data_IF_706193423873
#
_entry.id   IF_706193423873
#
_cell.length_a   1.000
_cell.length_b   1.000
_cell.length_c   1.000
_cell.angle_alpha   90.00
_cell.angle_beta   90.00
_cell.angle_gamma   90.00
#
_symmetry.space_group_name_H-M   'P 1'
#
loop_
_entity.id
_entity.type
_entity.pdbx_description
1 polymer ?
#
# COMPACT_ATOMS: atom_id res chain seq x y z
N UNK A 1 31.22 -11.65 2.41
CA UNK A 1 31.50 -11.50 0.88
C UNK A 1 31.81 -10.70 0.11
N UNK A 2 32.41 -10.86 -1.43
CA UNK A 2 32.54 -9.51 -2.01
C UNK A 2 31.82 -9.37 -3.17
N UNK A 3 32.09 -8.10 -3.77
CA UNK A 3 31.75 -7.24 -4.59
C UNK A 3 31.19 -8.15 -5.65
N UNK A 4 31.75 -9.00 -6.48
CA UNK A 4 31.11 -9.69 -7.57
C UNK A 4 29.82 -10.72 -7.60
N UNK A 5 30.15 -11.41 -6.08
CA UNK A 5 29.36 -12.22 -5.43
C UNK A 5 27.93 -11.22 -5.16
N UNK A 6 27.85 -10.07 -4.32
CA UNK A 6 26.89 -9.58 -4.25
C UNK A 6 25.89 -9.34 -5.53
N UNK A 7 26.74 -8.76 -6.47
CA UNK A 7 25.94 -8.28 -7.47
C UNK A 7 24.77 -9.58 -7.81
N UNK A 8 26.08 -10.78 -8.05
CA UNK A 8 25.31 -12.02 -8.43
C UNK A 8 24.41 -12.28 -7.70
N UNK A 9 24.34 -12.11 -6.52
CA UNK A 9 22.58 -12.37 -5.63
C UNK A 9 22.11 -11.65 -5.49
N UNK A 10 22.24 -10.56 -6.32
CA UNK A 10 21.28 -9.60 -6.07
C UNK A 10 20.43 -9.82 -7.80
N UNK A 11 20.94 -10.66 -8.98
CA UNK A 11 20.71 -11.26 -9.92
C UNK A 11 19.20 -11.29 -10.10
N UNK A 12 18.72 -11.99 -8.90
CA UNK A 12 17.30 -12.14 -9.18
C UNK A 12 16.56 -13.11 -7.62
N UNK A 13 15.62 -12.58 -7.72
CA UNK A 13 14.90 -13.22 -6.08
C UNK A 13 15.23 -14.38 -5.71
N UNK A 14 15.86 -15.41 -6.28
CA UNK A 14 15.95 -16.88 -5.69
C UNK A 14 17.51 -16.64 -4.88
N UNK A 15 18.38 -15.64 -6.05
CA UNK A 15 19.43 -15.29 -5.11
C UNK A 15 19.74 -14.41 -4.04
N UNK A 16 18.34 -13.41 -4.10
CA UNK A 16 18.51 -12.74 -2.75
C UNK A 16 17.76 -13.52 -1.75
N UNK A 17 16.82 -14.06 -1.78
CA UNK A 17 16.12 -14.81 -0.67
C UNK A 17 17.69 -16.26 -0.19
N UNK A 18 18.18 -16.57 -1.17
CA UNK A 18 18.99 -17.25 -0.77
C UNK A 18 20.37 -16.27 0.01
N UNK A 19 21.01 -15.62 -0.35
CA UNK A 19 21.89 -13.73 0.72
C UNK A 19 21.29 -13.57 1.90
N UNK A 20 19.52 -13.40 1.67
CA UNK A 20 19.05 -13.25 2.99
C UNK A 20 19.51 -14.35 4.19
N UNK A 21 19.01 -15.52 3.74
CA UNK A 21 19.34 -16.47 4.40
C UNK A 21 20.40 -17.12 5.10
N UNK A 22 21.82 -16.41 4.15
CA UNK A 22 22.66 -17.36 4.22
C UNK A 22 23.71 -16.08 5.23
N UNK A 23 23.49 -14.91 5.06
CA UNK A 23 24.36 -13.51 5.46
C UNK A 23 23.80 -12.80 6.36
N UNK A 24 24.66 -12.06 7.42
CA UNK A 24 24.11 -11.10 8.37
C UNK A 24 23.70 -9.63 8.24
N UNK A 25 22.64 -9.33 9.04
CA UNK A 25 22.70 -7.95 8.13
C UNK A 25 24.11 -7.08 7.91
N UNK A 26 25.06 -7.15 9.35
CA UNK A 26 26.06 -6.44 8.79
C UNK A 26 27.09 -6.77 7.66
N UNK A 27 26.63 -8.22 6.90
CA UNK A 27 27.40 -8.30 5.62
C UNK A 27 26.88 -7.79 4.53
N UNK A 28 25.54 -7.56 4.81
CA UNK A 28 24.60 -6.60 3.66
C UNK A 28 25.29 -4.78 3.55
N UNK A 29 24.75 -4.50 4.70
CA UNK A 29 24.82 -3.62 5.32
C UNK A 29 26.05 -2.98 4.44
N UNK A 30 27.74 -3.78 4.55
CA UNK A 30 28.72 -2.83 4.22
C UNK A 30 28.66 -3.03 2.90
N UNK A 31 28.28 -4.70 2.25
CA UNK A 31 28.06 -4.13 0.71
C UNK A 31 27.62 -3.11 0.02
N UNK A 32 26.40 -2.73 0.37
CA UNK A 32 25.11 -1.97 -0.15
C UNK A 32 26.30 -0.35 0.15
N UNK A 33 27.14 -0.09 1.42
CA UNK A 33 27.86 1.02 1.97
C UNK A 33 28.57 0.93 0.57
N UNK A 34 29.71 -0.09 0.80
CA UNK A 34 30.85 0.14 -0.41
C UNK A 34 30.47 0.48 -1.48
N UNK A 35 29.04 -0.08 -2.27
CA UNK A 35 28.69 0.39 -3.56
C UNK A 35 27.79 1.22 -4.11
N UNK A 36 27.56 2.33 -2.65
CA UNK A 36 26.89 3.07 -2.74
C UNK A 36 27.91 4.72 -2.51
N UNK A 37 29.49 4.34 -2.06
CA UNK A 37 29.93 5.35 -1.61
C UNK A 37 29.40 5.84 -0.11
N UNK A 38 29.23 4.97 0.63
CA UNK A 38 28.40 6.13 1.73
C UNK A 38 28.52 5.16 2.50
N UNK A 39 29.04 5.64 3.96
CA UNK A 39 29.25 5.37 5.26
C UNK A 39 28.31 4.52 5.68
N UNK A 40 28.78 3.76 5.94
CA UNK A 40 27.71 2.60 7.27
C UNK A 40 26.59 2.90 8.22
N UNK A 41 27.01 3.66 9.05
CA UNK A 41 25.86 4.34 9.51
C UNK A 41 25.01 5.45 9.02
N UNK A 42 25.66 6.20 8.38
CA UNK A 42 24.60 6.57 7.44
C UNK A 42 23.50 6.05 6.35
N UNK A 43 24.39 5.03 5.70
CA UNK A 43 22.92 4.18 5.16
C UNK A 43 22.07 3.22 5.90
N UNK A 44 22.48 3.52 7.14
CA UNK A 44 21.42 2.92 8.33
C UNK A 44 20.31 3.51 8.66
N UNK A 45 20.34 5.05 8.13
CA UNK A 45 19.48 6.17 8.79
C UNK A 45 19.12 6.22 7.53
N UNK A 46 19.16 5.88 5.94
CA UNK A 46 18.76 6.42 4.78
C UNK A 46 17.50 6.02 4.73
N UNK A 47 16.48 7.27 4.51
CA UNK A 47 14.87 7.19 4.50
C UNK A 47 14.68 6.19 3.65
N UNK A 48 13.57 5.05 3.91
CA UNK A 48 12.97 4.11 2.66
C UNK A 48 11.55 4.62 2.57
N UNK A 49 10.96 5.57 3.03
CA UNK A 49 9.67 5.27 3.04
C UNK A 49 8.91 4.53 3.88
N UNK A 50 7.54 4.72 4.18
CA UNK A 50 6.80 4.02 4.90
C UNK A 50 5.96 4.85 6.15
N UNK A 51 5.15 4.50 6.90
CA UNK A 51 3.99 4.90 7.62
C UNK A 51 4.85 4.84 9.11
N UNK A 52 4.92 6.84 9.50
CA UNK A 52 5.67 6.66 11.05
C UNK A 52 4.47 6.81 12.10
N UNK A 53 4.70 5.28 12.59
CA UNK A 53 4.22 5.51 13.85
C UNK A 53 6.23 5.53 14.72
N UNK A 54 6.51 6.66 14.41
CA UNK A 54 7.36 6.93 15.61
C UNK A 54 8.87 7.43 14.36
N UNK A 55 10.32 8.20 15.07
CA UNK A 55 11.13 8.79 13.69
C UNK A 55 11.78 7.94 13.27
N UNK A 56 11.70 6.13 13.32
CA UNK A 56 12.81 5.01 12.90
C UNK A 56 12.35 3.70 11.93
N UNK A 57 10.66 3.67 12.17
CA UNK A 57 10.62 2.52 11.42
C UNK A 57 10.66 2.40 9.73
N UNK A 58 10.59 3.51 9.13
CA UNK A 58 11.11 3.55 7.80
C UNK A 58 12.88 3.89 7.18
N UNK A 59 13.30 3.41 7.96
CA UNK A 59 14.99 3.55 7.69
C UNK A 59 15.78 2.22 7.21
N UNK A 60 16.70 2.24 6.20
CA UNK A 60 17.14 1.09 5.69
C UNK A 60 17.73 0.34 6.82
N UNK A 61 17.88 0.48 8.16
CA UNK A 61 18.01 -0.84 9.11
C UNK A 61 16.83 -1.47 8.95
N UNK A 62 16.04 -1.18 8.99
CA UNK A 62 14.32 -1.70 9.68
C UNK A 62 13.88 -2.29 8.59
N UNK A 63 14.29 -1.83 7.21
CA UNK A 63 13.77 -2.52 5.85
C UNK A 63 14.80 -3.66 5.85
N UNK A 64 15.81 -3.78 6.07
CA UNK A 64 16.71 -5.17 6.23
C UNK A 64 16.30 -5.96 7.00
N UNK A 65 16.03 -5.48 8.18
CA UNK A 65 16.17 -6.57 9.17
C UNK A 65 14.26 -7.20 9.09
N UNK A 66 13.76 -5.99 8.57
CA UNK A 66 12.19 -6.95 8.32
C UNK A 66 12.70 -7.97 6.90
N UNK A 67 12.97 -7.90 6.39
CA UNK A 67 13.20 -9.06 5.02
C UNK A 67 14.08 -9.84 5.52
N UNK A 68 14.91 -9.84 6.72
CA UNK A 68 16.01 -11.02 6.92
C UNK A 68 14.88 -11.67 7.49
N UNK A 69 14.21 -11.02 8.57
CA UNK A 69 13.64 -11.57 9.65
C UNK A 69 12.36 -12.21 9.19
N UNK A 70 11.70 -12.07 8.23
CA UNK A 70 10.19 -12.44 7.53
C UNK A 70 10.55 -13.13 6.24
N UNK A 71 12.00 -13.34 5.71
CA UNK A 71 12.27 -14.07 4.89
C UNK A 71 11.04 -15.12 3.80
N UNK A 72 10.99 -15.96 5.19
CA UNK A 72 9.91 -16.95 4.18
C UNK A 72 8.93 -16.62 3.76
N UNK A 73 7.99 -15.25 4.57
CA UNK A 73 7.04 -15.23 3.87
C UNK A 73 6.98 -13.92 2.83
N UNK A 74 8.37 -13.30 2.35
CA UNK A 74 8.30 -13.06 0.78
C UNK A 74 8.60 -13.94 -0.14
N UNK A 75 9.33 -14.89 0.60
CA UNK A 75 8.90 -16.19 -0.26
C UNK A 75 8.11 -17.25 -0.97
N UNK A 76 7.25 -17.23 0.00
CA UNK A 76 5.92 -17.44 0.14
C UNK A 76 5.05 -16.68 -0.70
N UNK A 77 5.05 -15.58 -0.85
CA UNK A 77 4.19 -14.26 -1.86
C UNK A 77 5.09 -14.10 -3.02
N UNK A 78 6.86 -14.39 -3.17
CA UNK A 78 6.78 -14.54 -4.59
C UNK A 78 6.82 -16.02 -5.19
N UNK A 79 6.37 -16.77 -4.95
CA UNK A 79 6.14 -18.20 -5.31
C UNK A 79 4.74 -18.15 -5.98
N UNK A 80 3.99 -17.41 -5.40
CA UNK A 80 2.81 -17.07 -5.98
C UNK A 80 2.29 -15.91 -6.92
N UNK A 81 3.28 -14.95 -7.23
CA UNK A 81 2.91 -14.14 -8.38
C UNK A 81 3.44 -14.99 -9.44
N UNK A 82 2.14 -14.99 -10.60
CA UNK A 82 1.41 -15.63 -11.27
C UNK A 82 2.64 -15.53 -12.79
N UNK A 83 2.81 -14.28 -13.17
CA UNK A 83 3.54 -13.69 -14.26
C UNK A 83 4.59 -13.16 -14.14
N UNK A 84 5.75 -12.99 -15.55
CA UNK A 84 6.75 -12.61 -15.15
C UNK A 84 6.89 -11.35 -14.70
N UNK A 85 5.90 -10.41 -15.26
CA UNK A 85 6.45 -9.01 -15.19
C UNK A 85 6.06 -8.35 -13.12
N UNK A 86 5.25 -9.56 -12.65
CA UNK A 86 4.95 -9.17 -11.27
C UNK A 86 6.20 -9.61 -10.94
N UNK A 87 6.50 -10.61 -10.89
CA UNK A 87 8.18 -11.29 -10.59
C UNK A 87 9.28 -9.99 -10.74
N UNK A 88 9.61 -9.72 -11.60
CA UNK A 88 10.22 -8.67 -11.59
C UNK A 88 10.26 -7.33 -11.56
N UNK A 89 9.06 -6.99 -11.43
CA UNK A 89 8.37 -5.34 -10.19
C UNK A 89 9.72 -6.09 -8.86
N UNK A 90 8.85 -7.08 -8.37
CA UNK A 90 8.84 -7.57 -6.74
C UNK A 90 10.41 -7.70 -6.16
N UNK A 91 10.94 -8.50 -7.44
CA UNK A 91 12.21 -8.04 -7.85
C UNK A 91 13.37 -7.30 -7.35
N UNK A 92 12.49 -5.73 -8.36
CA UNK A 92 12.98 -4.93 -8.83
C UNK A 92 13.01 -3.95 -7.26
N UNK A 93 11.63 -4.16 -6.30
CA UNK A 93 11.78 -3.30 -5.02
C UNK A 93 12.12 -3.97 -4.21
N UNK A 94 12.39 -5.37 -4.11
CA UNK A 94 13.59 -6.16 -2.93
C UNK A 94 15.14 -5.24 -2.96
N UNK A 95 15.61 -5.35 -4.42
CA UNK A 95 16.86 -4.92 -5.18
C UNK A 95 16.98 -3.57 -4.20
N UNK A 96 15.87 -2.49 -4.41
CA UNK A 96 16.06 -1.15 -4.15
C UNK A 96 15.85 -1.10 -2.65
N UNK A 97 15.45 -2.15 -1.61
CA UNK A 97 15.64 -2.10 -0.51
C UNK A 97 16.67 -2.47 0.40
N UNK A 98 17.66 -3.13 -0.76
CA UNK A 98 18.25 -3.78 -0.10
C UNK A 98 19.69 -2.78 -0.55
N UNK A 99 19.39 -2.29 -1.76
CA UNK A 99 20.42 -1.18 -2.14
C UNK A 99 19.77 -0.07 -3.14
N UNK A 100 19.56 1.15 -2.24
CA UNK A 100 18.97 2.07 -2.71
C UNK A 100 19.24 3.25 -3.84
N UNK A 101 19.16 2.51 -4.79
CA UNK A 101 19.61 3.24 -6.35
C UNK A 101 18.09 2.91 -7.11
N UNK A 102 18.11 3.93 -7.15
CA UNK A 102 17.30 5.07 -8.25
C UNK A 102 16.83 3.75 -9.58
N UNK A 103 17.94 2.77 -10.52
CA UNK A 103 17.30 2.43 -11.59
C UNK A 103 16.64 1.17 -10.95
N UNK A 104 16.74 0.64 -9.57
CA UNK A 104 15.76 -0.31 -9.27
C UNK A 104 14.34 0.18 -9.52
N UNK A 105 14.20 1.07 -9.11
CA UNK A 105 12.36 2.09 -9.17
C UNK A 105 11.90 2.18 -10.50
N UNK A 106 13.20 2.93 -11.41
CA UNK A 106 12.51 2.62 -12.34
C UNK A 106 12.58 1.52 -13.40
N UNK A 107 12.92 0.51 -12.98
CA UNK A 107 12.83 -0.91 -13.70
C UNK A 107 11.31 -1.25 -12.91
N UNK A 108 10.81 -0.28 -11.77
CA UNK A 108 9.85 -1.16 -10.77
C UNK A 108 8.57 -0.64 -11.82
N UNK A 109 8.67 0.65 -11.70
CA UNK A 109 7.27 1.59 -12.34
C UNK A 109 7.17 0.99 -13.33
N UNK A 110 5.16 0.93 -13.71
CA UNK A 110 4.87 0.96 -14.32
C UNK A 110 3.95 1.91 -14.61
N UNK A 111 4.26 2.12 -16.13
CA UNK A 111 3.58 3.70 -17.00
C UNK A 111 2.47 3.01 -17.99
N UNK A 112 1.87 2.10 -18.47
CA UNK A 112 1.79 1.61 -18.90
C UNK A 112 -0.07 1.70 -19.20
N UNK A 113 -0.51 1.52 -17.94
CA UNK A 113 -2.03 1.91 -17.29
C UNK A 113 -1.78 2.75 -15.89
N UNK A 114 -2.87 3.06 -16.03
CA UNK A 114 -3.66 4.13 -14.85
C UNK A 114 -3.29 3.19 -13.46
N UNK A 115 -2.99 3.54 -12.13
CA UNK A 115 -3.14 2.99 -11.01
C UNK A 115 -3.89 2.35 -10.77
N UNK A 116 -4.61 0.99 -10.79
CA UNK A 116 -5.52 0.23 -9.96
C UNK A 116 -6.31 -0.44 -11.74
N UNK A 117 -5.92 0.26 -12.90
CA UNK A 117 -6.66 -0.23 -14.05
C UNK A 117 -6.00 -0.81 -15.40
N UNK A 118 -5.32 -1.82 -14.56
CA UNK A 118 -4.48 -2.40 -15.18
C UNK A 118 -5.14 -3.81 -16.39
N UNK A 119 -5.67 -3.58 -17.59
CA UNK A 119 -6.08 -4.16 -18.60
C UNK A 119 -5.76 -5.55 -18.84
N UNK A 120 -4.37 -5.59 -18.65
CA UNK A 120 -3.88 -6.91 -18.68
C UNK A 120 -4.14 -7.59 -17.64
N UNK A 121 -4.66 -7.35 -16.21
CA UNK A 121 -5.13 -8.05 -14.94
C UNK A 121 -6.47 -7.95 -15.10
N UNK A 122 -7.37 -7.35 -15.06
CA UNK A 122 -8.41 -6.45 -14.88
C UNK A 122 -9.35 -6.28 -15.95
N UNK A 123 -10.61 -6.86 -16.12
CA UNK A 123 -11.88 -7.35 -16.78
C UNK A 123 -12.64 -7.04 -16.30
N UNK A 124 -13.94 -6.12 -16.95
CA UNK A 124 -15.12 -5.80 -15.99
C UNK A 124 -16.28 -5.85 -17.13
N UNK A 125 -17.46 -5.63 -17.10
CA UNK A 125 -18.61 -6.17 -17.95
C UNK A 125 -19.48 -4.88 -17.03
N UNK A 126 -20.43 -5.02 -18.19
CA UNK A 126 -21.61 -4.05 -17.51
C UNK A 126 -22.47 -4.44 -15.92
N UNK A 127 -22.00 -5.57 -15.12
CA UNK A 127 -23.25 -6.61 -14.27
C UNK A 127 -21.54 -5.95 -12.98
N UNK A 128 -20.56 -4.85 -12.84
CA UNK A 128 -19.16 -4.54 -11.98
C UNK A 128 -20.18 -4.04 -11.04
N UNK A 129 -19.99 -4.46 -9.62
CA UNK A 129 -20.39 -3.67 -8.48
C UNK A 129 -18.64 -3.46 -8.28
N UNK A 130 -18.74 -2.35 -8.50
CA UNK A 130 -16.89 -1.95 -7.84
C UNK A 130 -17.15 -0.80 -6.42
N UNK A 131 -16.38 -1.07 -5.28
CA UNK A 131 -16.37 -0.54 -4.09
C UNK A 131 -14.94 0.44 -3.73
N UNK A 132 -15.02 1.36 -3.85
CA UNK A 132 -13.93 2.17 -3.91
C UNK A 132 -14.10 2.24 -2.21
N UNK A 133 -13.09 1.82 -1.91
CA UNK A 133 -12.45 2.09 -0.08
C UNK A 133 -11.48 3.02 0.22
N UNK A 134 -11.64 4.26 1.09
CA UNK A 134 -10.78 5.59 0.82
C UNK A 134 -11.21 6.03 -0.82
N UNK A 135 -12.16 6.86 -1.24
CA UNK A 135 -12.64 7.58 -2.13
C UNK A 135 -11.84 9.01 -2.18
N UNK A 136 -11.62 9.50 -1.37
CA UNK A 136 -11.06 10.72 -1.46
C UNK A 136 -11.90 11.66 -1.76
N UNK A 137 -11.40 12.14 -3.29
CA UNK A 137 -12.23 13.48 -3.52
C UNK A 137 -12.95 13.07 -5.33
N UNK A 138 -13.01 11.21 -4.94
CA UNK A 138 -13.49 10.49 -6.23
C UNK A 138 -12.78 10.25 -7.40
N UNK A 139 -11.64 10.79 -7.54
CA UNK A 139 -10.75 10.47 -8.90
C UNK A 139 -10.14 8.92 -9.06
N UNK A 140 -10.35 8.28 -8.33
CA UNK A 140 -10.48 6.65 -8.42
C UNK A 140 -11.81 6.21 -9.32
N UNK A 141 -13.08 6.53 -9.13
CA UNK A 141 -13.49 6.20 -9.53
C UNK A 141 -14.12 7.04 -10.90
N UNK A 142 -13.70 8.57 -11.05
CA UNK A 142 -13.31 9.20 -11.91
C UNK A 142 -12.18 8.69 -13.39
N UNK A 143 -11.27 8.34 -12.71
CA UNK A 143 -10.35 7.14 -13.64
C UNK A 143 -10.84 6.03 -13.94
N UNK A 144 -11.60 5.01 -13.36
CA UNK A 144 -12.18 4.14 -13.69
C UNK A 144 -13.31 4.40 -14.80
N UNK A 145 -13.90 5.58 -14.78
CA UNK A 145 -15.25 5.85 -15.46
C UNK A 145 -14.46 6.15 -17.26
N UNK A 146 -13.42 7.20 -16.81
CA UNK A 146 -12.38 7.57 -17.90
C UNK A 146 -11.87 6.74 -19.01
N UNK A 147 -11.39 5.43 -18.33
CA UNK A 147 -10.83 4.62 -18.76
C UNK A 147 -12.03 3.17 -19.62
N UNK A 148 -13.19 4.10 -19.41
CA UNK A 148 -14.06 3.04 -20.31
C UNK A 148 -14.44 1.62 -19.54
N UNK A 149 -14.22 1.88 -18.37
CA UNK A 149 -15.17 0.57 -17.80
C UNK A 149 -16.49 0.77 -17.64
N UNK A 150 -17.00 -0.07 -17.21
CA UNK A 150 -18.59 -0.44 -17.68
C UNK A 150 -18.96 -1.05 -16.07
N UNK A 151 -20.08 -0.30 -15.30
CA UNK A 151 -20.66 -0.97 -14.38
C UNK A 151 -22.25 -0.75 -13.98
N UNK A 152 -22.59 -1.97 -13.04
CA UNK A 152 -23.50 -2.02 -12.81
C UNK A 152 -23.77 -0.73 -11.52
N UNK A 153 -23.18 -0.66 -10.49
CA UNK A 153 -23.01 0.04 -9.48
C UNK A 153 -21.87 0.36 -8.94
N UNK A 154 -21.45 1.51 -8.61
CA UNK A 154 -20.24 2.06 -7.59
C UNK A 154 -20.40 2.31 -6.28
N UNK A 155 -19.95 1.62 -5.14
CA UNK A 155 -20.14 2.28 -4.01
C UNK A 155 -18.73 2.98 -3.25
N UNK A 156 -18.96 4.43 -2.92
CA UNK A 156 -17.17 4.85 -2.58
C UNK A 156 -17.27 5.43 -0.87
N UNK A 157 -16.53 5.28 -0.34
CA UNK A 157 -16.88 4.61 1.22
C UNK A 157 -15.44 5.97 1.85
N UNK A 158 -15.76 7.00 2.20
CA UNK A 158 -15.40 8.23 3.08
C UNK A 158 -15.43 9.11 3.80
N UNK A 159 -14.38 9.09 4.87
CA UNK A 159 -15.37 9.55 6.05
C UNK A 159 -14.93 10.68 6.62
N UNK A 160 -14.33 11.33 5.67
CA UNK A 160 -13.88 13.19 5.58
C UNK A 160 -14.93 13.63 4.81
N UNK A 161 -15.59 14.56 6.03
CA UNK A 161 -16.96 15.60 5.73
C UNK A 161 -16.06 15.97 4.13
N UNK A 162 -15.69 17.14 4.16
CA UNK A 162 -14.92 17.68 2.63
C UNK A 162 -14.55 16.93 1.66
N UNK A 163 -14.15 15.71 1.86
CA UNK A 163 -13.90 14.87 0.83
C UNK A 163 -15.16 14.14 -0.03
N UNK A 164 -15.90 13.96 0.69
CA UNK A 164 -17.40 13.29 0.89
C UNK A 164 -18.36 14.92 -0.16
N UNK A 165 -17.81 15.76 -0.22
CA UNK A 165 -18.40 17.06 -1.18
C UNK A 165 -17.85 17.25 -1.86
N UNK A 166 -16.61 16.70 -2.05
CA UNK A 166 -15.57 16.76 -3.31
C UNK A 166 -16.14 15.17 -4.13
N UNK A 167 -16.21 14.43 -3.66
CA UNK A 167 -17.27 12.95 -4.20
C UNK A 167 -18.46 13.83 -5.07
N UNK A 168 -19.35 14.39 -3.94
CA UNK A 168 -20.91 14.55 -4.92
C UNK A 168 -20.57 15.05 -6.04
N UNK A 169 -19.15 16.55 -6.18
CA UNK A 169 -19.46 17.49 -7.18
C UNK A 169 -18.93 16.59 -8.16
N UNK A 170 -17.64 15.51 -7.91
CA UNK A 170 -16.66 14.39 -9.20
C UNK A 170 -18.16 13.86 -9.37
N UNK A 171 -19.14 13.07 -8.99
CA UNK A 171 -19.99 12.23 -9.23
C UNK A 171 -21.20 13.01 -9.41
N UNK A 172 -21.00 14.30 -10.01
CA UNK A 172 -22.42 14.99 -10.64
C UNK A 172 -22.40 14.66 -12.01
N UNK A 173 -23.57 14.40 -12.17
CA UNK A 173 -24.51 13.40 -13.83
C UNK A 173 -23.91 11.98 -13.73
N UNK A 174 -23.05 11.51 -12.55
CA UNK A 174 -22.99 10.10 -12.98
C UNK A 174 -24.54 8.75 -12.72
N UNK A 175 -24.72 8.06 -12.84
CA UNK A 175 -25.83 7.39 -12.81
C UNK A 175 -25.24 6.32 -11.66
N UNK A 176 -26.11 5.62 -10.61
CA UNK A 176 -25.79 4.34 -10.22
C UNK A 176 -24.19 4.27 -9.22
N UNK A 177 -24.02 5.51 -8.82
CA UNK A 177 -23.44 5.69 -7.50
C UNK A 177 -23.64 6.46 -6.37
N UNK A 178 -23.13 5.08 -4.83
CA UNK A 178 -23.55 5.69 -3.86
C UNK A 178 -22.21 6.28 -2.71
N UNK A 179 -22.50 7.22 -2.33
CA UNK A 179 -21.58 7.41 -1.20
C UNK A 179 -22.03 7.21 0.03
N UNK A 180 -21.00 6.81 1.40
CA UNK A 180 -21.16 6.47 2.38
C UNK A 180 -19.76 7.20 3.11
N UNK A 181 -20.44 8.10 4.01
CA UNK A 181 -19.73 9.21 4.59
C UNK A 181 -19.04 7.99 6.15
N UNK A 182 -18.22 6.92 5.60
CA UNK A 182 -17.94 6.04 6.81
C UNK A 182 -16.33 5.54 6.09
N UNK A 183 -15.28 5.81 7.11
CA UNK A 183 -13.97 4.80 6.82
C UNK A 183 -14.80 2.90 6.86
N UNK A 184 -13.77 1.96 6.44
CA UNK A 184 -14.12 0.62 6.05
C UNK A 184 -13.24 0.23 7.41
N UNK A 185 -13.96 -0.95 7.61
CA UNK A 185 -13.35 -1.69 9.19
C UNK A 185 -14.17 -2.91 9.28
N UNK A 186 -13.60 -3.67 10.70
CA UNK A 186 -14.11 -5.02 10.76
C UNK A 186 -15.80 -5.51 10.95
N UNK A 187 -16.19 -3.75 12.02
CA UNK A 187 -17.70 -3.87 11.96
C UNK A 187 -17.67 -2.43 12.49
N UNK A 188 -18.96 -1.92 12.68
CA UNK A 188 -19.52 -0.27 12.98
C UNK A 188 -18.99 -0.25 14.19
N UNK A 189 -18.22 0.81 13.92
CA UNK A 189 -17.77 1.44 15.66
C UNK A 189 -17.06 2.48 14.78
N UNK A 190 -17.22 3.49 16.25
CA UNK A 190 -16.79 5.43 16.45
C UNK A 190 -15.06 4.79 17.16
N UNK A 191 -14.24 5.30 16.21
CA UNK A 191 -13.05 5.88 16.40
C UNK A 191 -12.51 7.15 16.36
N UNK A 192 -11.30 7.71 16.75
CA UNK A 192 -10.88 8.95 17.13
C UNK A 192 -9.54 8.87 16.50
N UNK A 193 -9.84 9.65 15.58
CA UNK A 193 -8.65 9.60 14.69
C UNK A 193 -7.58 11.60 15.39
N UNK A 194 -6.19 10.80 15.48
CA UNK A 194 -5.25 12.29 16.07
C UNK A 194 -4.72 12.77 14.50
N UNK A 195 -4.41 13.37 14.37
CA UNK A 195 -4.02 14.43 12.90
C UNK A 195 -5.20 14.51 11.77
N UNK A 196 -4.64 14.89 11.09
CA UNK A 196 -5.38 15.21 9.24
C UNK A 196 -4.65 14.45 8.24
N UNK A 197 -5.56 14.13 7.28
CA UNK A 197 -4.92 13.62 5.72
C UNK A 197 -4.40 12.21 5.89
N UNK A 198 -3.15 11.75 5.31
CA UNK A 198 -2.79 10.78 5.38
C UNK A 198 -1.52 10.81 6.60
N UNK A 199 -1.61 12.05 7.54
CA UNK A 199 -0.56 11.47 8.81
C UNK A 199 -1.43 11.21 9.80
N UNK A 200 -2.69 10.44 9.69
CA UNK A 200 -3.87 10.26 10.74
C UNK A 200 -3.44 9.19 11.36
N UNK A 201 -3.92 8.95 12.50
CA UNK A 201 -3.46 7.91 13.55
C UNK A 201 -4.50 7.74 14.18
N UNK A 202 -4.97 6.21 14.51
CA UNK A 202 -6.25 5.98 15.43
C UNK A 202 -5.86 5.91 16.96
N UNK A 203 -6.55 7.04 17.51
CA UNK A 203 -6.10 6.57 19.16
C UNK A 203 -6.81 5.66 19.69
N UNK A 204 -5.55 4.83 20.64
CA UNK A 204 -6.15 3.75 21.32
C UNK A 204 -7.46 3.73 22.43
N UNK A 205 -8.48 3.12 22.49
CA UNK A 205 -9.70 3.05 23.39
C UNK A 205 -9.75 3.16 24.96
N UNK A 206 -8.20 3.28 25.09
CA UNK A 206 -7.63 3.61 26.81
C UNK A 206 -7.61 5.07 27.19
N UNK A 207 -7.50 6.51 26.06
CA UNK A 207 -6.97 7.20 26.63
C UNK A 207 -7.98 8.08 27.18
N UNK A 208 -7.62 8.31 28.33
CA UNK A 208 -8.70 8.86 29.35
C UNK A 208 -8.88 10.41 28.90
N UNK A 209 -10.20 10.92 28.31
CA UNK A 209 -10.49 11.65 27.85
C UNK A 209 -11.08 12.97 28.39
N UNK A 210 -10.21 14.25 28.66
CA UNK A 210 -10.10 15.90 28.30
C UNK A 210 -9.56 16.47 27.04
N UNK A 211 -10.84 16.81 26.53
CA UNK A 211 -10.92 17.89 25.45
C UNK A 211 -9.64 18.07 24.90
N UNK A 212 -9.25 16.97 23.66
CA UNK A 212 -8.01 17.29 22.83
C UNK A 212 -8.40 17.01 21.23
N UNK A 213 -8.88 17.88 20.32
CA UNK A 213 -8.81 17.78 18.69
C UNK A 213 -8.13 16.38 18.10
N UNK A 214 -9.88 16.04 18.23
CA UNK A 214 -9.39 14.51 17.70
C UNK A 214 -11.08 14.65 16.54
N UNK A 215 -10.44 14.35 15.22
CA UNK A 215 -11.64 14.15 14.71
C UNK A 215 -12.51 12.84 15.00
N UNK A 216 -14.22 12.74 15.13
CA UNK A 216 -14.80 10.96 15.22
C UNK A 216 -14.85 10.80 13.75
N UNK A 217 -14.91 9.32 13.79
CA UNK A 217 -14.63 8.73 12.04
C UNK A 217 -15.76 7.60 12.70
N UNK A 218 -16.79 7.37 11.77
CA UNK A 218 -17.50 5.89 11.89
C UNK A 218 -16.98 5.45 11.06
N UNK A 219 -16.25 4.27 11.47
CA UNK A 219 -16.13 2.73 10.45
C UNK A 219 -17.32 1.74 10.20
N UNK A 220 -17.74 1.33 9.21
CA UNK A 220 -18.04 0.19 9.02
C UNK A 220 -17.31 -1.23 8.41
N UNK A 221 -18.30 -2.20 8.41
CA UNK A 221 -18.01 -3.43 7.51
C UNK A 221 -18.60 -3.31 6.30
N UNK A 222 -17.98 -3.74 5.12
CA UNK A 222 -18.52 -3.95 3.66
C UNK A 222 -19.85 -4.78 3.65
N UNK A 223 -19.48 -5.83 4.78
CA UNK A 223 -20.67 -7.41 5.15
C UNK A 223 -21.75 -6.76 5.51
N UNK A 224 -22.06 -5.90 6.32
CA UNK A 224 -22.88 -4.99 7.26
C UNK A 224 -23.71 -4.60 5.74
N UNK A 225 -22.81 -3.24 5.86
CA UNK A 225 -22.97 -2.11 4.59
C UNK A 225 -24.19 -2.66 3.30
N UNK A 226 -23.03 -3.67 2.49
CA UNK A 226 -23.63 -3.72 1.30
C UNK A 226 -24.52 -4.75 1.28
N UNK A 227 -25.79 -4.94 0.40
CA UNK A 227 -26.50 -6.01 0.56
C UNK A 227 -26.46 -6.70 -0.90
N UNK A 228 -25.85 -6.31 -1.97
CA UNK A 228 -25.56 -6.48 -3.25
C UNK A 228 -24.04 -7.15 -3.51
N UNK A 229 -23.71 -8.28 -3.74
CA UNK A 229 -22.53 -8.81 -3.99
C UNK A 229 -21.46 -8.14 -4.72
N UNK A 230 -20.13 -7.54 -4.38
CA UNK A 230 -19.39 -7.17 -4.19
C UNK A 230 -18.45 -8.12 -5.52
N UNK A 231 -17.99 -7.04 -6.75
CA UNK A 231 -17.36 -7.91 -7.69
C UNK A 231 -15.67 -7.45 -8.02
N UNK A 232 -15.72 -6.06 -7.35
CA UNK A 232 -14.41 -5.37 -6.94
C UNK A 232 -14.17 -4.44 -5.68
N UNK A 233 -13.01 -4.53 -5.29
CA UNK A 233 -12.82 -3.63 -3.86
C UNK A 233 -11.46 -3.05 -4.35
N UNK A 234 -11.56 -1.42 -4.70
CA UNK A 234 -10.18 -1.01 -4.19
C UNK A 234 -10.10 -0.37 -3.01
N UNK A 235 -8.78 -0.91 -2.51
CA UNK A 235 -8.73 -0.31 -0.93
C UNK A 235 -7.43 0.54 -0.76
N UNK A 236 -7.40 1.89 -0.17
CA UNK A 236 -6.21 2.67 0.21
C UNK A 236 -6.83 3.54 1.43
N UNK A 237 -6.39 2.74 2.81
CA UNK A 237 -7.61 3.57 3.86
C UNK A 237 -6.50 3.77 4.79
N UNK A 238 -5.03 4.24 4.15
CA UNK A 238 -3.86 5.10 4.68
C UNK A 238 -3.51 4.39 6.57
N UNK A 239 -3.70 2.60 6.45
CA UNK A 239 -3.19 2.55 6.85
C UNK A 239 -4.25 1.17 7.88
N UNK A 240 -5.25 1.34 7.59
CA UNK A 240 -6.75 0.51 8.03
C UNK A 240 -7.10 -0.90 6.98
N UNK A 241 -5.75 -1.12 6.27
CA UNK A 241 -6.23 -1.90 5.18
C UNK A 241 -6.79 -3.53 5.65
N UNK A 242 -6.23 -4.07 6.64
CA UNK A 242 -5.96 -5.27 7.89
C UNK A 242 -7.72 -5.25 8.36
N UNK A 243 -8.21 -4.24 9.13
CA UNK A 243 -8.95 -3.97 9.75
C UNK A 243 -10.01 -3.73 8.56
N UNK A 244 -9.97 -3.78 7.75
CA UNK A 244 -11.56 -3.44 6.33
C UNK A 244 -11.10 -4.83 5.58
N UNK A 245 -10.25 -5.50 5.44
CA UNK A 245 -10.38 -6.90 5.22
C UNK A 245 -10.75 -7.80 6.25
N UNK A 246 -10.80 -7.96 7.00
CA UNK A 246 -11.77 -8.95 8.36
C UNK A 246 -13.00 -8.56 8.50
#
# INVERSE_FOLDING_TARGET
MDKEMFIQLMSSYPTISKMLKSYRYEDILFKASELLQIEPHVLEQYPMGGYSKGKTSGAYRFVVFDLIKNIEHYDWLYERLEDDKSRLIFTSLIQYRLLPAKTFLERAYDEEYAQYFDKELIECDENEVFVDCGGFIGDTVQSYIEQGFQYKKIFVFEPEEENIEKCKETMQNKDNIELFPYGVGEKREELWLDGTGSSSSFLKKNVKREEKEGKRQIIVSLDEQLKEPVTWIKMDVEGFEIPALL
#
